data_IF_583755639102
#
_entry.id   IF_583755639102
#
_cell.length_a   1.000
_cell.length_b   1.000
_cell.length_c   1.000
_cell.angle_alpha   90.00
_cell.angle_beta   90.00
_cell.angle_gamma   90.00
#
_symmetry.space_group_name_H-M   'P 1'
#
loop_
_entity.id
_entity.type
_entity.pdbx_description
1 polymer ?
#
# COMPACT_ATOMS: atom_id res chain seq x y z
N UNK A 1 -14.42 -13.67 19.31
CA UNK A 1 -13.51 -13.11 18.24
C UNK A 1 -14.72 -12.38 17.81
N UNK A 2 -14.69 -11.11 18.23
CA UNK A 2 -15.62 -9.86 17.51
C UNK A 2 -14.58 -9.87 15.98
N UNK A 3 -15.06 -10.54 14.82
CA UNK A 3 -14.49 -10.75 13.63
C UNK A 3 -15.31 -8.75 13.62
N UNK A 4 -15.37 -8.49 13.06
CA UNK A 4 -16.09 -6.68 12.40
C UNK A 4 -16.47 -6.75 11.00
N UNK A 5 -17.04 -8.09 10.54
CA UNK A 5 -17.31 -7.96 9.13
C UNK A 5 -18.57 -7.00 9.06
N UNK A 6 -18.52 -6.41 7.72
CA UNK A 6 -19.72 -5.63 7.57
C UNK A 6 -20.10 -6.58 6.24
N UNK A 7 -21.55 -6.66 6.36
CA UNK A 7 -22.47 -7.22 5.25
C UNK A 7 -22.94 -6.07 4.55
N UNK A 8 -23.61 -6.36 2.98
CA UNK A 8 -24.01 -5.25 2.19
C UNK A 8 -23.43 -4.60 1.67
N UNK A 9 -22.20 -4.61 1.19
CA UNK A 9 -21.02 -3.85 0.65
C UNK A 9 -21.35 -3.79 -1.07
N UNK A 10 -20.63 -2.98 -1.69
CA UNK A 10 -20.62 -2.88 -3.13
C UNK A 10 -19.10 -2.73 -3.20
N UNK A 11 -18.19 -3.33 -4.02
CA UNK A 11 -16.75 -3.28 -4.54
C UNK A 11 -17.04 -3.59 -6.28
N UNK A 12 -15.82 -2.56 -6.34
CA UNK A 12 -15.37 -2.40 -7.85
C UNK A 12 -13.54 -2.49 -7.78
N UNK A 13 -13.20 -3.22 -8.41
CA UNK A 13 -11.65 -3.51 -8.82
C UNK A 13 -11.15 -2.40 -9.36
N UNK A 14 -9.88 -1.67 -9.25
CA UNK A 14 -9.48 -0.60 -10.08
C UNK A 14 -8.33 -1.28 -10.48
N UNK A 15 -7.53 -1.17 -11.37
CA UNK A 15 -6.48 -1.52 -12.24
C UNK A 15 -5.37 -0.46 -12.37
N UNK A 16 -4.33 -0.15 -11.58
CA UNK A 16 -3.43 0.85 -12.10
C UNK A 16 -3.88 2.46 -12.32
N UNK A 17 -2.78 3.22 -12.31
CA UNK A 17 -3.70 4.47 -12.10
C UNK A 17 -4.34 4.91 -13.31
N UNK A 18 -4.32 4.64 -14.35
CA UNK A 18 -5.27 4.80 -15.44
C UNK A 18 -6.83 5.13 -15.09
N UNK A 19 -7.22 3.42 -14.26
CA UNK A 19 -8.39 3.43 -13.76
C UNK A 19 -8.68 4.17 -12.22
N UNK A 20 -7.73 4.25 -11.40
CA UNK A 20 -7.94 4.86 -10.28
C UNK A 20 -7.96 6.32 -10.40
N UNK A 21 -7.19 6.82 -10.95
CA UNK A 21 -6.61 8.37 -10.54
C UNK A 21 -7.96 9.01 -11.26
N UNK A 22 -8.69 9.03 -12.26
CA UNK A 22 -9.53 9.85 -13.02
C UNK A 22 -10.90 9.59 -12.29
N UNK A 23 -11.14 8.37 -11.25
CA UNK A 23 -11.96 7.98 -10.69
C UNK A 23 -12.14 8.51 -9.29
N UNK A 24 -11.06 8.50 -8.72
CA UNK A 24 -10.47 9.33 -7.09
C UNK A 24 -11.17 11.08 -7.11
N UNK A 25 -10.31 11.40 -8.54
CA UNK A 25 -10.12 12.90 -8.38
C UNK A 25 -12.02 13.37 -9.18
N UNK A 26 -11.92 12.58 -9.67
CA UNK A 26 -14.26 12.46 -10.24
C UNK A 26 -14.56 12.45 -8.85
N UNK A 27 -14.26 11.39 -7.80
CA UNK A 27 -15.29 11.89 -6.49
C UNK A 27 -14.93 12.95 -5.68
N UNK A 28 -13.98 13.46 -5.56
CA UNK A 28 -13.25 14.35 -4.64
C UNK A 28 -13.83 15.58 -5.29
N UNK A 29 -13.43 16.11 -6.34
CA UNK A 29 -14.26 17.21 -7.33
C UNK A 29 -16.08 17.07 -6.72
N UNK A 30 -16.57 16.46 -6.69
CA UNK A 30 -18.25 15.71 -6.31
C UNK A 30 -18.52 15.81 -5.10
N UNK A 31 -17.37 15.68 -4.47
CA UNK A 31 -17.42 15.42 -2.53
C UNK A 31 -18.58 16.54 -2.11
N UNK A 32 -19.09 16.48 -0.78
CA UNK A 32 -20.23 17.61 -0.54
C UNK A 32 -19.91 17.48 1.40
N UNK A 33 -19.38 17.06 1.80
CA UNK A 33 -19.55 17.11 3.22
C UNK A 33 -17.74 17.19 3.49
N UNK A 34 -17.11 16.00 3.65
CA UNK A 34 -15.73 15.00 3.68
C UNK A 34 -14.65 14.94 2.89
N UNK A 35 -13.79 14.53 2.72
CA UNK A 35 -12.50 14.53 2.12
C UNK A 35 -11.37 13.76 3.10
N UNK A 36 -11.61 12.40 3.27
CA UNK A 36 -10.14 11.72 4.19
C UNK A 36 -9.10 10.84 3.30
N UNK A 37 -8.02 12.01 3.01
CA UNK A 37 -6.63 11.30 2.21
C UNK A 37 -5.72 10.55 3.17
N UNK A 38 -5.35 9.37 3.19
CA UNK A 38 -3.85 8.92 3.31
C UNK A 38 -2.96 8.04 2.13
N UNK A 39 -1.70 8.83 2.47
CA UNK A 39 -1.09 8.52 1.41
C UNK A 39 0.70 8.08 1.55
N UNK A 40 0.74 7.31 1.48
CA UNK A 40 2.93 7.36 1.59
C UNK A 40 3.15 8.11 0.90
N UNK A 41 3.55 7.92 -0.79
CA UNK A 41 3.98 8.73 -1.52
C UNK A 41 3.12 10.01 -2.08
N UNK A 42 3.12 11.00 -2.12
CA UNK A 42 2.15 12.29 -2.34
C UNK A 42 3.35 13.25 -3.40
N UNK A 43 3.57 12.67 -4.92
CA UNK A 43 4.65 13.63 -5.38
C UNK A 43 3.95 14.80 -6.14
N UNK A 44 5.52 15.40 -6.21
CA UNK A 44 4.79 16.78 -7.45
C UNK A 44 5.26 16.85 -8.39
N UNK A 45 3.94 15.78 -9.05
CA UNK A 45 4.30 15.83 -11.03
C UNK A 45 2.69 15.88 -10.89
N UNK A 46 2.82 15.27 -12.55
CA UNK A 46 1.08 15.46 -13.18
C UNK A 46 0.32 15.14 -12.17
N UNK A 47 0.15 13.83 -11.83
CA UNK A 47 -0.59 13.11 -11.36
C UNK A 47 -0.89 14.09 -9.98
N UNK A 48 -0.27 14.16 -9.10
CA UNK A 48 0.12 15.64 -8.02
C UNK A 48 -0.88 16.19 -8.06
N UNK A 49 -0.36 17.12 -8.60
CA UNK A 49 -1.05 18.80 -9.72
C UNK A 49 -2.64 18.45 -9.49
N UNK A 50 -3.01 17.29 -10.84
CA UNK A 50 -4.58 16.72 -10.40
C UNK A 50 -5.11 16.49 -9.55
N UNK A 51 -4.69 16.30 -8.68
CA UNK A 51 -4.80 15.85 -7.14
C UNK A 51 -5.09 17.05 -6.35
N UNK A 52 -4.00 18.19 -6.49
CA UNK A 52 -3.99 18.99 -5.40
C UNK A 52 -5.34 20.17 -6.26
N UNK A 53 -5.54 20.52 -7.72
CA UNK A 53 -6.54 20.89 -7.94
C UNK A 53 -8.00 20.23 -7.59
N UNK A 54 -8.22 18.82 -8.03
CA UNK A 54 -9.28 18.35 -7.11
C UNK A 54 -9.90 18.82 -5.78
N UNK A 55 -9.05 18.61 -4.63
CA UNK A 55 -8.86 19.00 -3.70
C UNK A 55 -8.94 20.57 -3.40
N UNK A 56 -8.94 21.40 -4.00
CA UNK A 56 -8.56 22.66 -3.63
C UNK A 56 -10.34 23.28 -4.26
N UNK A 57 -10.69 22.57 -5.07
CA UNK A 57 -12.27 22.35 -5.80
C UNK A 57 -13.32 22.19 -5.03
N UNK A 58 -12.62 20.77 -4.07
CA UNK A 58 -13.98 20.57 -2.95
C UNK A 58 -13.44 21.33 -1.82
N UNK A 59 -12.92 21.91 -1.30
CA UNK A 59 -12.11 22.94 -0.08
C UNK A 59 -12.89 24.05 -0.47
N UNK A 60 -12.72 25.05 -1.65
CA UNK A 60 -13.07 26.62 -2.03
C UNK A 60 -15.14 26.01 -1.77
N UNK A 61 -15.60 25.13 -1.83
CA UNK A 61 -16.98 24.56 -1.66
C UNK A 61 -17.37 24.21 -0.67
N UNK A 62 -16.63 23.98 0.65
CA UNK A 62 -16.78 23.91 1.79
C UNK A 62 -16.75 22.63 1.96
N UNK A 63 -16.20 21.58 1.51
CA UNK A 63 -15.94 20.44 1.85
C UNK A 63 -14.67 20.37 3.18
N UNK A 64 -15.17 19.55 4.09
CA UNK A 64 -13.71 19.56 5.14
C UNK A 64 -12.70 18.67 3.99
N UNK A 65 -11.05 18.80 4.07
CA UNK A 65 -10.47 18.04 3.60
C UNK A 65 -9.50 18.15 4.55
N UNK A 66 -9.33 16.98 4.65
CA UNK A 66 -8.31 16.39 5.99
C UNK A 66 -7.16 15.23 4.47
N UNK A 67 -5.45 15.88 4.38
CA UNK A 67 -4.53 15.14 3.53
C UNK A 67 -3.65 14.26 4.95
N UNK A 68 -3.54 13.10 4.99
CA UNK A 68 -2.25 12.76 5.71
C UNK A 68 -1.29 11.77 5.11
N UNK A 69 0.10 12.31 5.20
CA UNK A 69 0.70 12.27 4.21
C UNK A 69 1.69 11.84 4.89
N UNK A 70 3.47 10.88 4.54
CA UNK A 70 4.40 10.01 5.60
C UNK A 70 5.22 10.98 5.24
N UNK A 71 6.13 11.48 5.80
CA UNK A 71 7.55 12.27 6.08
C UNK A 71 8.52 11.82 4.97
N UNK A 72 8.54 10.65 4.93
CA UNK A 72 9.60 10.28 4.50
C UNK A 72 9.40 9.74 3.02
N UNK A 73 7.79 9.47 2.45
CA UNK A 73 7.87 9.17 1.22
C UNK A 73 6.82 10.49 0.15
N UNK A 74 6.99 11.70 1.13
CA UNK A 74 6.31 12.68 0.22
C UNK A 74 7.63 13.97 0.95
N UNK A 75 8.68 14.31 0.36
CA UNK A 75 9.91 14.98 1.03
C UNK A 75 10.01 15.92 -0.03
N UNK A 76 9.71 15.41 -1.37
CA UNK A 76 9.93 16.91 -2.37
C UNK A 76 8.91 17.75 -2.80
N UNK A 77 7.74 17.81 -1.65
CA UNK A 77 6.73 18.60 -2.25
C UNK A 77 7.27 20.36 -1.99
N UNK A 78 7.68 21.07 -2.97
CA UNK A 78 7.53 22.64 -3.53
C UNK A 78 6.72 23.51 -2.18
N UNK A 79 7.61 24.45 -1.59
CA UNK A 79 6.46 25.30 -0.63
C UNK A 79 5.42 25.91 -1.68
N UNK A 80 5.47 26.15 -2.73
CA UNK A 80 4.10 26.99 -4.02
C UNK A 80 2.93 25.79 -3.64
N UNK A 81 3.33 23.94 -3.76
CA UNK A 81 2.09 23.12 -4.09
C UNK A 81 1.69 23.21 -2.86
N UNK A 82 2.54 23.18 -1.53
CA UNK A 82 1.78 23.18 -0.21
C UNK A 82 0.66 24.48 0.24
N UNK A 83 1.47 25.57 -0.28
CA UNK A 83 0.52 26.83 0.07
C UNK A 83 -0.88 27.01 -0.79
N UNK A 84 -0.67 26.35 -2.35
CA UNK A 84 -1.92 26.24 -3.29
C UNK A 84 -3.14 25.36 -2.07
N UNK A 85 -2.73 24.19 -1.24
CA UNK A 85 -3.40 23.54 -0.46
C UNK A 85 -4.10 24.39 0.65
N UNK A 86 -3.59 25.06 1.39
CA UNK A 86 -3.49 25.10 2.65
C UNK A 86 -4.23 26.78 3.09
N UNK A 87 -3.75 27.85 1.69
CA UNK A 87 -4.60 28.55 1.46
C UNK A 87 -5.92 28.13 0.64
N UNK A 88 -6.26 27.25 0.54
CA UNK A 88 -7.55 26.69 -0.17
C UNK A 88 -8.56 26.68 0.82
N UNK A 89 -8.04 26.22 1.86
CA UNK A 89 -8.51 25.26 3.01
C UNK A 89 -8.29 23.68 3.23
N UNK A 90 -7.52 23.61 2.52
CA UNK A 90 -7.20 21.66 2.77
C UNK A 90 -6.22 21.89 4.08
N UNK A 91 -6.68 21.44 5.29
CA UNK A 91 -5.31 20.22 6.18
C UNK A 91 -4.76 19.16 5.90
N UNK A 92 -3.39 19.37 5.67
CA UNK A 92 -2.42 18.67 5.45
C UNK A 92 -1.68 18.19 6.78
N UNK A 93 -1.28 17.36 7.32
CA UNK A 93 -0.82 16.48 8.20
C UNK A 93 0.55 15.48 7.58
N UNK A 94 1.54 15.92 8.05
CA UNK A 94 2.69 14.94 7.69
C UNK A 94 2.73 14.41 9.10
N UNK A 95 2.88 13.09 8.75
CA UNK A 95 2.88 11.67 9.69
C UNK A 95 4.22 11.86 10.52
N UNK A 96 4.55 11.09 11.30
CA UNK A 96 6.13 11.73 11.99
C UNK A 96 6.99 12.06 11.09
N UNK A 97 6.96 13.44 11.48
CA UNK A 97 7.96 14.78 11.00
C UNK A 97 9.04 14.43 11.56
N UNK A 98 10.27 14.24 11.03
CA UNK A 98 11.56 14.13 12.21
C UNK A 98 12.45 15.09 11.85
N UNK A 99 13.06 15.51 12.66
CA UNK A 99 13.95 16.72 12.55
C UNK A 99 15.40 15.56 12.03
N UNK A 100 16.05 16.51 10.77
CA UNK A 100 17.00 15.87 9.69
C UNK A 100 18.67 16.01 10.39
N UNK A 101 19.23 14.67 11.11
CA UNK A 101 20.41 15.21 11.72
C UNK A 101 21.57 15.08 10.84
N UNK A 102 22.18 16.49 10.21
CA UNK A 102 22.67 16.01 9.17
C UNK A 102 22.63 15.44 7.91
N UNK A 103 21.43 16.15 7.51
CA UNK A 103 20.79 15.35 6.44
C UNK A 103 20.39 13.91 6.65
N UNK A 104 20.51 13.49 7.22
CA UNK A 104 20.20 11.69 7.76
C UNK A 104 18.81 11.49 8.69
N UNK A 105 17.61 11.07 7.87
CA UNK A 105 16.68 10.81 8.83
C UNK A 105 16.88 9.87 9.78
N UNK A 106 16.75 9.96 10.93
CA UNK A 106 17.04 8.81 11.82
C UNK A 106 15.73 7.81 11.90
N UNK A 107 14.74 8.11 11.45
CA UNK A 107 13.37 6.77 11.71
C UNK A 107 12.97 6.38 9.83
N UNK A 108 13.85 5.29 9.62
CA UNK A 108 13.74 4.23 8.79
C UNK A 108 12.56 3.32 8.93
N UNK A 109 12.09 3.20 9.82
CA UNK A 109 10.85 2.14 10.13
C UNK A 109 9.97 3.04 11.08
N UNK A 110 8.95 2.05 10.41
CA UNK A 110 7.26 2.96 11.00
C UNK A 110 6.66 4.48 10.00
N UNK A 111 5.95 3.64 8.84
CA UNK A 111 5.79 4.42 7.87
C UNK A 111 3.81 4.69 8.08
N UNK A 112 3.48 5.56 7.60
CA UNK A 112 1.98 5.71 7.13
C UNK A 112 1.76 4.86 5.45
N UNK A 113 1.76 3.96 5.78
CA UNK A 113 2.12 2.79 4.06
C UNK A 113 0.54 2.38 3.42
N UNK A 114 -0.80 2.80 4.50
CA UNK A 114 -1.87 3.03 4.08
C UNK A 114 -2.09 4.20 3.25
N UNK A 115 -3.23 3.60 1.99
CA UNK A 115 -3.45 4.25 0.93
C UNK A 115 -4.96 4.16 0.81
N UNK A 116 -5.49 5.29 1.46
CA UNK A 116 -6.98 5.24 2.22
C UNK A 116 -7.67 6.61 1.30
N UNK A 117 -8.40 6.52 0.41
CA UNK A 117 -9.66 7.77 0.68
C UNK A 117 -11.30 7.51 1.14
N UNK A 118 -11.67 8.35 1.73
CA UNK A 118 -12.85 8.54 2.39
C UNK A 118 -13.62 9.64 1.44
N UNK A 119 -14.54 9.78 1.21
CA UNK A 119 -15.51 10.60 0.60
C UNK A 119 -16.89 10.12 1.21
N UNK A 120 -17.61 11.72 1.79
CA UNK A 120 -18.55 11.51 1.74
C UNK A 120 -19.12 10.72 3.33
N UNK A 121 -18.38 9.92 3.60
CA UNK A 121 -18.95 9.27 4.52
C UNK A 121 -20.07 7.46 3.64
N UNK A 122 -19.55 7.63 2.27
CA UNK A 122 -20.26 7.09 1.50
C UNK A 122 -19.62 6.02 0.85
N UNK A 123 -18.73 6.82 0.55
CA UNK A 123 -17.26 5.50 -0.78
C UNK A 123 -15.93 6.21 -0.14
N UNK A 124 -15.52 4.78 -0.11
CA UNK A 124 -13.64 5.05 0.09
C UNK A 124 -13.36 4.02 -1.39
N UNK A 125 -11.64 4.19 -1.28
CA UNK A 125 -10.98 3.36 -1.93
C UNK A 125 -9.93 3.01 -1.01
N UNK A 126 -9.31 1.58 -1.18
CA UNK A 126 -8.23 1.08 -0.35
C UNK A 126 -7.30 0.62 -1.61
N UNK A 127 -5.91 0.60 -1.30
CA UNK A 127 -5.41 -0.24 -1.82
C UNK A 127 -3.73 0.51 -2.04
N UNK A 128 -2.77 -0.60 -3.19
CA UNK A 128 -1.55 -0.27 -3.00
C UNK A 128 -0.87 1.28 -3.97
N UNK A 129 -2.12 2.02 -4.50
CA UNK A 129 -1.67 2.89 -5.51
C UNK A 129 -1.40 4.13 -4.34
N UNK A 130 0.08 4.47 -4.69
CA UNK A 130 0.07 5.95 -4.65
C UNK A 130 -0.17 7.15 -5.48
N UNK A 131 0.03 8.41 -4.99
CA UNK A 131 -0.50 9.38 -5.77
C UNK A 131 0.90 10.07 -6.81
N UNK A 132 1.55 9.22 -7.27
CA UNK A 132 2.11 9.58 -8.57
C UNK A 132 2.08 8.80 -9.80
N UNK A 133 2.66 9.49 -11.01
CA UNK A 133 3.14 9.35 -12.35
C UNK A 133 3.61 7.99 -12.76
N UNK A 134 4.09 6.95 -11.32
CA UNK A 134 4.34 6.28 -11.59
C UNK A 134 3.57 4.90 -11.61
N UNK A 135 2.21 5.08 -11.51
CA UNK A 135 1.37 4.53 -11.46
C UNK A 135 0.53 4.78 -13.14
N UNK A 136 0.88 4.86 -13.67
CA UNK A 136 0.52 5.52 -15.00
C UNK A 136 1.63 4.90 -15.87
N UNK A 137 0.63 3.66 -16.81
CA UNK A 137 1.24 3.02 -18.00
C UNK A 137 2.56 3.51 -19.08
N UNK A 138 1.50 5.31 -19.77
CA UNK A 138 2.48 6.32 -20.24
C UNK A 138 3.26 6.63 -19.87
N UNK A 139 3.48 6.71 -18.55
CA UNK A 139 4.68 7.09 -17.93
C UNK A 139 5.94 6.46 -18.50
N UNK A 140 5.81 5.31 -19.26
CA UNK A 140 7.03 4.70 -19.86
C UNK A 140 7.41 3.03 -18.94
N UNK A 141 8.10 2.17 -19.04
CA UNK A 141 8.84 1.12 -18.86
C UNK A 141 8.89 1.22 -16.98
N UNK A 142 8.78 1.71 -16.30
CA UNK A 142 8.63 1.81 -14.77
C UNK A 142 7.54 2.01 -14.08
N UNK A 143 6.73 2.32 -15.26
CA UNK A 143 5.18 2.24 -14.58
C UNK A 143 4.59 1.04 -13.74
N UNK A 144 4.20 0.96 -12.52
CA UNK A 144 3.88 0.39 -11.47
C UNK A 144 2.79 -0.76 -11.67
N UNK A 145 2.53 -2.03 -12.05
CA UNK A 145 1.52 -2.95 -11.97
C UNK A 145 0.74 -2.96 -10.63
N UNK A 146 -0.50 -2.60 -9.74
CA UNK A 146 -0.93 -2.23 -9.03
C UNK A 146 -2.18 -2.13 -9.07
N UNK A 147 -2.85 -2.44 -7.31
CA UNK A 147 -4.09 -2.82 -7.46
C UNK A 147 -5.14 -2.26 -6.28
N UNK A 148 -6.35 -1.47 -6.51
CA UNK A 148 -6.91 -0.65 -5.53
C UNK A 148 -8.71 -1.18 -5.49
N UNK A 149 -9.37 -0.47 -4.26
CA UNK A 149 -11.00 -0.89 -4.73
C UNK A 149 -11.47 -0.13 -4.65
N UNK A 150 -12.69 0.66 -5.09
CA UNK A 150 -13.43 1.12 -5.02
C UNK A 150 -14.95 0.55 -4.35
N UNK A 151 -15.10 0.89 -3.24
CA UNK A 151 -16.04 -0.06 -2.08
C UNK A 151 -17.00 1.38 -1.70
N UNK A 152 -18.07 0.45 -1.12
CA UNK A 152 -19.47 1.56 -1.07
C UNK A 152 -20.26 0.64 -0.05
N UNK A 153 -21.09 1.20 1.16
CA UNK A 153 -21.87 0.29 1.97
C UNK A 153 -21.15 0.68 3.35
N UNK A 154 -21.68 -0.48 4.54
CA UNK A 154 -21.17 -0.35 5.91
C UNK A 154 -19.74 -0.57 6.27
N UNK A 155 -18.73 -1.18 5.58
CA UNK A 155 -17.46 -1.16 5.44
C UNK A 155 -16.40 0.61 5.69
N UNK A 156 -17.08 1.44 4.76
CA UNK A 156 -16.95 2.93 4.77
C UNK A 156 -16.34 3.55 6.20
N UNK A 157 -17.31 2.81 6.81
CA UNK A 157 -17.45 3.89 8.39
C UNK A 157 -16.73 3.05 9.08
N UNK A 158 -15.71 1.68 8.90
CA UNK A 158 -14.54 1.17 9.26
C UNK A 158 -13.41 1.71 8.98
N UNK A 159 -13.32 2.24 7.77
CA UNK A 159 -12.27 3.16 6.60
C UNK A 159 -12.34 4.18 7.55
N UNK A 160 -13.64 4.88 7.47
CA UNK A 160 -13.43 6.23 8.00
C UNK A 160 -13.05 6.58 9.40
N UNK A 161 -13.13 5.87 10.50
CA UNK A 161 -12.69 5.37 11.82
C UNK A 161 -11.45 5.49 11.62
N UNK A 162 -10.72 4.23 10.72
CA UNK A 162 -9.60 4.23 10.85
C UNK A 162 -8.32 5.75 10.71
N UNK A 163 -9.51 6.22 9.53
CA UNK A 163 -8.58 7.55 8.84
C UNK A 163 -8.76 8.55 10.52
N UNK A 164 -9.57 9.18 11.00
CA UNK A 164 -10.45 10.01 11.98
C UNK A 164 -9.66 9.37 13.21
N UNK A 165 -9.54 7.65 13.83
CA UNK A 165 -8.14 7.80 14.72
C UNK A 165 -7.02 8.11 14.62
N UNK A 166 -6.34 8.37 13.31
CA UNK A 166 -5.14 8.41 13.08
C UNK A 166 -5.15 9.88 13.86
N UNK A 167 -5.97 10.71 12.91
CA UNK A 167 -5.52 12.03 13.08
C UNK A 167 -6.35 12.97 14.72
N UNK A 168 -7.09 11.67 15.21
CA UNK A 168 -7.09 12.22 17.17
C UNK A 168 -6.17 11.62 17.67
N UNK A 169 -5.33 10.59 17.20
CA UNK A 169 -4.42 10.16 17.99
C UNK A 169 -3.01 10.99 17.93
N UNK A 170 -2.91 11.24 16.73
CA UNK A 170 -1.88 11.92 16.34
C UNK A 170 -1.60 13.65 16.35
N UNK A 171 -2.83 13.95 16.47
CA UNK A 171 -2.80 15.76 16.75
C UNK A 171 -3.01 16.16 18.25
N UNK A 172 -2.90 16.98 18.17
CA UNK A 172 -2.90 18.06 19.54
C UNK A 172 -4.31 18.12 20.07
N UNK A 173 -4.34 18.22 21.90
CA UNK A 173 -5.48 18.34 21.85
C UNK A 173 -6.51 18.94 21.61
N UNK A 174 -6.53 19.82 20.86
CA UNK A 174 -7.33 20.94 20.74
C UNK A 174 -7.70 20.54 19.57
N UNK A 175 -6.59 20.02 18.00
CA UNK A 175 -7.12 19.49 16.87
C UNK A 175 -8.31 18.48 17.20
N UNK A 176 -7.83 17.04 17.86
CA UNK A 176 -8.10 16.66 18.19
C UNK A 176 -9.59 16.02 18.92
N UNK A 177 -9.72 17.50 18.97
CA UNK A 177 -11.81 17.57 19.60
C UNK A 177 -12.14 17.98 17.99
N UNK A 178 -11.96 18.63 17.19
CA UNK A 178 -12.24 18.28 15.92
C UNK A 178 -13.21 17.16 15.58
N UNK A 179 -12.22 16.43 15.79
CA UNK A 179 -12.32 15.02 14.74
C UNK A 179 -13.38 14.28 15.62
N UNK A 180 -13.53 14.09 16.75
CA UNK A 180 -14.48 13.93 17.97
C UNK A 180 -16.09 14.33 17.49
N UNK A 181 -16.12 15.18 17.20
CA UNK A 181 -17.19 15.87 16.90
C UNK A 181 -17.86 15.60 15.10
N UNK A 182 -17.14 14.64 14.65
CA UNK A 182 -17.78 13.88 13.27
C UNK A 182 -18.58 12.91 13.33
N UNK A 183 -19.80 13.23 13.04
CA UNK A 183 -20.91 12.55 13.61
C UNK A 183 -21.36 11.57 12.64
N UNK A 184 -21.13 9.93 13.15
CA UNK A 184 -21.65 8.65 12.93
C UNK A 184 -23.14 9.15 12.07
N UNK A 185 -22.66 8.80 10.84
CA UNK A 185 -24.01 8.44 9.67
C UNK A 185 -24.49 7.09 9.63
N UNK A 186 -25.94 6.38 9.46
CA UNK A 186 -26.22 5.24 9.07
C UNK A 186 -25.73 5.18 7.80
N UNK A 187 -25.06 3.62 7.45
CA UNK A 187 -24.86 3.38 6.17
C UNK A 187 -25.85 3.02 5.36
N UNK A 188 -25.76 3.05 3.81
CA UNK A 188 -26.59 2.44 2.96
C UNK A 188 -26.51 1.41 3.02
N UNK A 189 -27.17 0.51 2.74
CA UNK A 189 -27.07 -1.05 2.46
C UNK A 189 -26.94 -0.80 0.52
N UNK A 190 -26.15 -1.50 0.27
CA UNK A 190 -25.86 -1.19 -1.43
C UNK A 190 -25.69 -2.36 -2.39
N UNK A 191 -25.31 -3.14 -1.57
CA UNK A 191 -25.10 -4.62 -2.71
C UNK A 191 -24.86 -5.63 -1.58
N UNK A 192 -24.21 -7.05 -2.26
CA UNK A 192 -24.32 -8.62 -1.48
C UNK A 192 -22.60 -8.61 -0.63
N UNK A 193 -22.05 -7.90 -0.88
CA UNK A 193 -20.70 -8.62 -0.39
C UNK A 193 -20.46 -7.98 1.16
N UNK A 194 -19.43 -9.38 1.56
CA UNK A 194 -19.24 -9.20 2.78
C UNK A 194 -17.90 -8.73 2.75
N UNK A 195 -17.53 -8.00 3.70
CA UNK A 195 -16.07 -7.32 4.17
C UNK A 195 -15.58 -7.33 5.06
N UNK A 196 -14.31 -6.87 5.29
CA UNK A 196 -13.64 -6.85 6.81
C UNK A 196 -12.73 -5.71 6.15
N UNK A 197 -12.06 -4.70 7.17
CA UNK A 197 -11.24 -3.91 7.10
C UNK A 197 -9.96 -4.55 8.12
N UNK A 198 -8.90 -5.22 7.46
CA UNK A 198 -7.73 -5.96 8.47
C UNK A 198 -6.77 -4.77 8.61
N UNK A 199 -6.34 -4.11 9.76
CA UNK A 199 -4.82 -2.86 9.70
C UNK A 199 -4.09 -3.62 10.48
N UNK A 200 -3.02 -2.61 10.36
CA UNK A 200 -1.81 -3.09 11.00
C UNK A 200 -1.55 -2.31 11.72
N UNK A 201 -1.22 -2.03 12.76
CA UNK A 201 -1.09 -0.83 13.72
C UNK A 201 0.70 -1.11 14.93
N UNK A 202 0.84 -0.21 15.44
CA UNK A 202 1.99 -0.35 16.30
C UNK A 202 1.44 -0.80 17.96
N UNK A 203 -0.15 -0.90 17.84
CA UNK A 203 -0.51 -1.19 19.13
C UNK A 203 -1.55 -2.22 19.11
N UNK A 204 -2.48 -2.23 18.77
CA UNK A 204 -3.51 -3.57 18.82
C UNK A 204 -3.87 -4.25 18.11
N UNK A 205 -3.14 -3.57 16.89
CA UNK A 205 -3.64 -4.29 15.45
C UNK A 205 -2.79 -5.17 14.89
N UNK A 206 -1.60 -5.35 15.70
CA UNK A 206 -0.28 -5.35 15.15
C UNK A 206 -0.13 -6.85 14.48
N UNK A 207 -1.09 -8.25 14.24
CA UNK A 207 -1.14 -9.02 13.27
C UNK A 207 -2.06 -9.74 12.63
N UNK A 208 -3.29 -8.52 12.50
CA UNK A 208 -4.29 -8.89 11.44
C UNK A 208 -4.62 -8.44 10.37
N UNK A 209 -3.76 -8.22 9.59
CA UNK A 209 -3.48 -8.61 8.11
C UNK A 209 -2.90 -10.25 7.98
N UNK A 210 -2.20 -10.13 8.74
CA UNK A 210 -1.27 -11.65 8.87
C UNK A 210 -1.99 -12.44 9.73
N UNK A 211 -2.93 -12.82 10.12
CA UNK A 211 -3.91 -13.54 10.93
C UNK A 211 -4.81 -13.82 9.32
N UNK A 212 -5.60 -12.80 8.71
CA UNK A 212 -6.23 -13.08 7.64
C UNK A 212 -5.88 -14.25 6.76
N UNK A 213 -4.46 -13.25 6.34
CA UNK A 213 -3.82 -14.86 5.47
C UNK A 213 -3.66 -15.92 5.70
N UNK A 214 -3.39 -15.99 7.22
CA UNK A 214 -2.97 -17.46 7.51
C UNK A 214 -4.18 -18.60 7.83
N UNK A 215 -5.21 -17.89 8.12
CA UNK A 215 -6.99 -18.20 8.06
C UNK A 215 -6.89 -19.03 6.74
N UNK A 216 -6.81 -17.97 5.73
CA UNK A 216 -7.53 -18.33 4.28
C UNK A 216 -6.52 -19.62 4.06
N UNK A 217 -5.45 -19.28 4.28
CA UNK A 217 -4.73 -20.17 3.57
C UNK A 217 -4.94 -21.94 4.08
N UNK A 218 -4.81 -21.67 5.68
CA UNK A 218 -5.39 -23.29 6.08
C UNK A 218 -6.52 -23.71 5.91
N UNK A 219 -7.59 -22.97 5.83
CA UNK A 219 -9.13 -23.26 5.02
C UNK A 219 -9.10 -23.20 3.86
N UNK A 220 -8.12 -23.33 2.71
CA UNK A 220 -7.91 -23.66 1.05
C UNK A 220 -7.82 -25.20 1.09
N UNK A 221 -8.82 -25.34 -0.29
CA UNK A 221 -9.50 -26.48 -0.61
C UNK A 221 -9.08 -26.39 -1.89
N UNK A 222 -9.02 -25.28 -2.95
CA UNK A 222 -9.03 -25.83 -4.33
C UNK A 222 -7.56 -24.48 -4.70
N UNK A 223 -7.51 -23.44 -4.07
CA UNK A 223 -6.83 -22.40 -4.51
C UNK A 223 -6.23 -21.88 -4.27
N UNK A 224 -4.97 -20.87 -4.10
CA UNK A 224 -4.31 -19.56 -3.75
C UNK A 224 -3.22 -19.38 -4.92
N UNK A 225 -3.68 -17.92 -5.16
CA UNK A 225 -2.78 -17.11 -6.08
C UNK A 225 -2.87 -15.62 -5.01
N UNK A 226 -1.31 -15.41 -4.73
CA UNK A 226 -1.03 -14.01 -4.49
C UNK A 226 -0.17 -13.57 -5.46
N UNK A 227 -0.53 -11.88 -5.90
CA UNK A 227 0.50 -11.12 -6.62
C UNK A 227 1.09 -10.32 -5.15
N UNK A 228 2.79 -10.10 -4.89
CA UNK A 228 3.07 -9.41 -4.61
C UNK A 228 4.54 -8.66 -4.70
N UNK A 229 4.64 -7.72 -4.38
CA UNK A 229 5.87 -6.67 -4.97
C UNK A 229 6.61 -7.33 -4.47
N UNK A 230 7.06 -7.41 -2.94
CA UNK A 230 8.15 -7.73 -1.77
C UNK A 230 8.00 -9.01 -1.37
N UNK A 231 7.82 -10.21 -1.14
CA UNK A 231 7.56 -11.71 -0.65
C UNK A 231 8.38 -11.72 -0.13
N UNK A 232 8.99 -12.11 0.95
CA UNK A 232 9.63 -12.54 1.92
C UNK A 232 9.22 -12.46 3.68
N UNK A 233 7.89 -13.27 3.79
CA UNK A 233 6.87 -13.30 4.91
C UNK A 233 7.29 -14.63 5.81
N UNK A 234 6.98 -14.33 6.98
CA UNK A 234 7.87 -14.99 8.55
C UNK A 234 7.96 -16.75 7.93
N UNK A 235 8.12 -17.16 8.70
CA UNK A 235 8.17 -19.05 8.13
C UNK A 235 7.10 -19.55 8.55
N UNK A 236 6.32 -18.92 9.70
CA UNK A 236 5.12 -19.62 9.90
C UNK A 236 3.98 -19.44 8.08
N UNK A 237 4.08 -18.43 7.89
CA UNK A 237 3.56 -17.90 6.50
C UNK A 237 3.68 -19.18 5.44
N UNK A 238 5.01 -19.20 5.31
CA UNK A 238 5.64 -20.20 4.15
C UNK A 238 5.38 -21.90 4.62
N UNK A 239 5.84 -22.08 6.02
CA UNK A 239 5.11 -23.37 6.07
C UNK A 239 3.49 -23.51 5.78
N UNK A 240 2.72 -22.72 6.08
CA UNK A 240 0.75 -22.55 5.77
C UNK A 240 1.00 -23.00 4.27
N UNK A 241 1.85 -22.13 3.65
CA UNK A 241 1.46 -22.31 2.25
C UNK A 241 2.01 -23.45 1.51
N UNK A 242 3.30 -24.06 2.13
CA UNK A 242 3.69 -25.46 1.54
C UNK A 242 2.71 -26.51 2.24
N UNK A 243 2.16 -26.47 3.24
CA UNK A 243 1.19 -27.30 3.51
C UNK A 243 -0.26 -27.08 2.99
N UNK A 244 -0.47 -26.15 2.59
CA UNK A 244 -1.63 -26.00 1.53
C UNK A 244 -1.31 -27.02 0.05
N UNK A 245 -0.02 -26.72 -0.20
CA UNK A 245 0.84 -27.35 -1.70
C UNK A 245 0.10 -28.70 -1.48
N UNK A 246 0.98 -29.53 -0.50
CA UNK A 246 0.89 -30.53 -0.08
C UNK A 246 -0.14 -31.33 0.09
N UNK A 247 -1.68 -30.65 0.76
CA UNK A 247 -2.92 -31.28 0.93
C UNK A 247 -3.58 -30.87 -0.54
N UNK A 248 -2.87 -30.65 -1.61
CA UNK A 248 -3.13 -30.64 -3.24
C UNK A 248 -3.81 -29.64 -3.38
N UNK A 249 -4.16 -28.15 -2.89
CA UNK A 249 -4.29 -27.28 -2.69
C UNK A 249 -3.54 -26.37 -4.35
N UNK A 250 -4.05 -26.07 -5.02
CA UNK A 250 -3.07 -25.46 -6.45
C UNK A 250 -3.04 -23.61 -5.55
N UNK A 251 -1.26 -23.47 -5.23
CA UNK A 251 -0.27 -22.20 -4.80
C UNK A 251 0.26 -22.10 -6.08
N UNK A 252 -0.32 -20.88 -6.35
CA UNK A 252 0.35 -19.70 -7.24
C UNK A 252 0.83 -18.74 -6.80
N UNK A 253 2.34 -18.17 -6.93
CA UNK A 253 2.60 -16.54 -6.30
C UNK A 253 3.33 -15.86 -8.32
N UNK A 254 2.24 -15.03 -7.81
CA UNK A 254 2.94 -14.14 -9.21
C UNK A 254 4.14 -12.80 -8.38
N UNK A 255 4.82 -12.98 -8.71
CA UNK A 255 6.11 -11.97 -7.92
C UNK A 255 6.68 -11.07 -8.88
N UNK A 256 7.28 -9.62 -8.33
CA UNK A 256 7.99 -9.10 -8.97
C UNK A 256 9.61 -9.76 -10.02
N UNK A 257 9.62 -9.24 -10.83
CA UNK A 257 10.14 -9.76 -11.81
C UNK A 257 11.39 -8.66 -12.23
N UNK A 258 11.00 -7.52 -12.24
CA UNK A 258 11.84 -6.17 -12.20
C UNK A 258 12.06 -5.83 -11.19
N UNK A 259 12.28 -5.69 -10.03
CA UNK A 259 12.45 -4.92 -8.69
C UNK A 259 13.13 -3.69 -8.75
N UNK A 260 12.60 -2.87 -8.71
CA UNK A 260 13.55 -1.73 -7.70
C UNK A 260 14.41 -1.34 -7.00
N UNK A 261 14.45 -2.48 -6.09
CA UNK A 261 15.27 -3.01 -5.00
C UNK A 261 15.77 -4.63 -5.37
N UNK A 262 17.07 -4.72 -6.31
CA UNK A 262 17.41 -6.04 -6.37
C UNK A 262 18.10 -6.78 -5.37
N UNK A 263 18.61 -6.35 -4.21
CA UNK A 263 18.58 -7.07 -3.00
C UNK A 263 17.54 -8.11 -2.32
N UNK A 264 16.23 -7.49 -2.63
CA UNK A 264 14.84 -8.20 -2.14
C UNK A 264 14.46 -9.41 -3.02
N UNK A 265 14.24 -9.12 -4.21
CA UNK A 265 14.39 -10.21 -5.01
C UNK A 265 15.93 -11.13 -5.00
N UNK A 266 17.06 -11.02 -4.83
CA UNK A 266 17.52 -11.96 -4.12
C UNK A 266 17.82 -12.67 -3.11
N UNK A 267 17.07 -11.92 -1.72
CA UNK A 267 15.76 -12.42 -0.64
C UNK A 267 15.52 -13.57 -1.11
N UNK A 268 14.27 -13.25 -1.40
CA UNK A 268 12.83 -13.79 -2.18
C UNK A 268 13.35 -14.79 -2.87
N UNK A 269 14.51 -15.18 -3.79
CA UNK A 269 14.72 -15.98 -4.62
C UNK A 269 15.20 -17.24 -3.54
N UNK A 270 15.86 -16.95 -2.52
CA UNK A 270 16.52 -18.09 -1.93
C UNK A 270 15.32 -19.08 -1.30
N UNK A 271 13.86 -18.31 -1.55
CA UNK A 271 12.83 -19.12 -1.10
C UNK A 271 12.05 -20.05 -1.88
N UNK A 272 12.68 -19.61 -3.32
CA UNK A 272 11.81 -20.19 -4.22
C UNK A 272 11.83 -22.01 -4.39
N UNK A 273 13.19 -22.18 -4.25
CA UNK A 273 13.80 -23.61 -4.03
C UNK A 273 13.28 -24.10 -3.19
N UNK A 274 12.37 -23.65 -1.67
CA UNK A 274 12.07 -24.00 -0.55
C UNK A 274 10.58 -24.64 -1.05
N UNK A 275 9.95 -23.73 -1.34
CA UNK A 275 8.18 -23.32 -2.00
C UNK A 275 8.16 -24.52 -3.05
N UNK A 276 8.79 -24.35 -4.14
CA UNK A 276 8.63 -25.04 -5.45
C UNK A 276 8.58 -26.84 -4.91
N UNK A 277 9.43 -26.96 -4.18
CA UNK A 277 9.48 -28.45 -3.92
C UNK A 277 8.43 -29.25 -3.11
N UNK A 278 7.41 -27.83 -2.85
CA UNK A 278 6.04 -28.21 -1.97
C UNK A 278 5.05 -28.31 -3.25
N UNK A 279 5.17 -28.02 -4.38
CA UNK A 279 4.23 -27.71 -5.31
C UNK A 279 3.75 -26.76 -5.72
N UNK A 280 4.04 -25.56 -4.75
CA UNK A 280 4.05 -24.31 -5.29
C UNK A 280 4.40 -23.58 -6.64
N UNK A 281 3.21 -22.95 -7.69
CA UNK A 281 3.88 -22.67 -8.50
C UNK A 281 4.37 -20.93 -8.20
N UNK A 282 5.21 -20.67 -9.32
CA UNK A 282 5.75 -18.87 -9.25
C UNK A 282 6.25 -18.65 -10.26
N UNK A 283 5.30 -17.84 -10.67
CA UNK A 283 5.91 -16.68 -12.16
C UNK A 283 6.04 -15.16 -11.54
N UNK A 284 7.05 -14.97 -12.50
CA UNK A 284 7.81 -13.52 -12.58
C UNK A 284 7.32 -12.63 -13.37
N UNK A 285 6.97 -11.93 -12.45
CA UNK A 285 6.05 -10.49 -13.62
C UNK A 285 7.23 -9.93 -14.06
N UNK A 286 7.19 -9.99 -15.57
CA UNK A 286 8.32 -8.92 -15.91
C UNK A 286 7.67 -7.92 -17.23
N UNK A 287 6.92 -7.35 -17.44
CA UNK A 287 6.43 -6.65 -18.30
C UNK A 287 6.93 -5.13 -17.37
N UNK A 288 6.64 -5.04 -16.11
CA UNK A 288 6.63 -3.50 -15.39
C UNK A 288 7.01 -4.03 -14.41
N UNK A 289 7.50 -3.34 -13.32
CA UNK A 289 7.42 -3.42 -11.62
C UNK A 289 6.14 -3.27 -10.85
N UNK A 290 6.02 -4.83 -10.65
CA UNK A 290 4.69 -5.17 -9.71
C UNK A 290 4.89 -4.26 -8.69
N UNK A 291 3.98 -3.56 -8.13
CA UNK A 291 3.70 -3.27 -6.92
C UNK A 291 2.27 -3.73 -6.15
N UNK A 292 1.49 -4.81 -6.82
CA UNK A 292 0.38 -5.28 -6.21
C UNK A 292 0.78 -5.87 -5.11
N UNK A 293 -0.14 -6.04 -3.93
CA UNK A 293 -0.45 -6.75 -2.83
C UNK A 293 -2.17 -7.42 -2.59
N UNK A 294 -2.61 -8.88 -3.12
CA UNK A 294 -3.51 -8.69 -3.75
C UNK A 294 -3.10 -10.56 -3.64
N UNK A 295 -4.35 -10.96 -3.25
CA UNK A 295 -4.15 -12.20 -2.81
C UNK A 295 -5.83 -13.09 -3.32
N UNK A 296 -5.72 -14.31 -3.62
CA UNK A 296 -7.29 -14.97 -3.55
C UNK A 296 -7.37 -16.08 -3.56
N UNK A 297 -8.53 -17.03 -2.74
CA UNK A 297 -8.38 -18.29 -2.37
C UNK A 297 -9.44 -18.75 -2.75
N UNK A 298 -9.62 -20.10 -2.91
CA UNK A 298 -10.93 -20.84 -3.46
C UNK A 298 -11.72 -19.88 -4.31
N UNK A 299 -12.97 -19.65 -4.41
CA UNK A 299 -13.77 -18.86 -4.88
C UNK A 299 -14.19 -17.63 -4.32
N UNK A 300 -14.06 -17.29 -2.85
CA UNK A 300 -15.16 -16.37 -2.49
C UNK A 300 -13.72 -15.40 -2.16
N UNK A 301 -12.84 -16.01 -1.24
CA UNK A 301 -12.23 -15.23 -0.24
C UNK A 301 -11.04 -14.25 -1.26
N UNK A 302 -10.71 -12.84 -1.31
CA UNK A 302 -9.87 -11.78 -1.58
C UNK A 302 -9.56 -11.01 -0.80
N UNK A 303 -7.94 -10.40 -1.11
CA UNK A 303 -7.95 -9.28 -0.20
C UNK A 303 -6.81 -8.27 -1.12
N UNK A 304 -7.15 -7.06 -1.22
CA UNK A 304 -6.38 -6.19 -1.85
C UNK A 304 -5.73 -5.16 -0.74
N UNK A 305 -4.88 -4.70 -0.62
CA UNK A 305 -4.74 -3.43 -0.06
C UNK A 305 -2.86 -2.90 0.15
N UNK A 306 -2.25 -2.19 0.73
CA UNK A 306 -1.11 -1.79 1.07
C UNK A 306 0.05 -2.68 1.59
N UNK A 307 -0.25 -3.54 2.02
CA UNK A 307 0.79 -4.89 2.63
C UNK A 307 1.48 -5.68 2.18
N UNK A 308 2.73 -5.40 2.14
CA UNK A 308 3.75 -6.58 1.37
C UNK A 308 3.42 -7.75 2.42
N UNK A 309 3.89 -8.42 1.82
CA UNK A 309 4.57 -9.50 2.33
C UNK A 309 5.76 -9.68 2.88
N UNK A 310 5.89 -8.32 3.72
CA UNK A 310 7.52 -8.76 3.95
C UNK A 310 7.56 -8.40 5.72
N UNK A 311 9.15 -8.33 6.41
CA UNK A 311 9.10 -8.13 7.91
C UNK A 311 8.62 -6.70 8.56
N UNK A 312 9.13 -5.71 7.24
CA UNK A 312 8.46 -4.31 7.97
C UNK A 312 6.90 -3.86 7.70
N UNK A 313 6.49 -4.17 6.37
CA UNK A 313 5.37 -4.35 6.11
C UNK A 313 4.33 -4.78 7.40
N UNK A 314 4.68 -6.17 7.83
CA UNK A 314 3.80 -6.88 8.94
C UNK A 314 4.16 -6.44 10.12
N UNK A 315 5.22 -5.53 10.57
CA UNK A 315 5.79 -5.36 11.75
C UNK A 315 5.68 -3.98 12.09
N UNK A 316 5.89 -2.97 11.61
CA UNK A 316 6.55 -1.61 11.75
C UNK A 316 5.50 -0.79 10.96
N UNK A 317 5.15 -1.08 9.74
CA UNK A 317 4.12 0.26 9.19
C UNK A 317 3.22 0.16 9.31
N UNK A 318 2.23 1.51 9.10
CA UNK A 318 0.81 1.35 9.51
C UNK A 318 0.01 1.00 7.89
N UNK A 319 -0.55 -0.45 7.91
CA UNK A 319 -1.22 -1.10 6.71
C UNK A 319 -2.52 -1.05 6.76
N UNK A 320 -2.72 -1.27 5.96
CA UNK A 320 -4.42 -1.80 5.41
C UNK A 320 -4.80 -2.53 4.42
N UNK A 321 -5.09 -3.77 4.60
CA UNK A 321 -6.27 -4.26 3.87
C UNK A 321 -7.85 -4.34 3.76
N UNK A 322 -8.31 -4.53 2.92
CA UNK A 322 -9.68 -4.72 2.68
C UNK A 322 -9.45 -6.25 2.00
N UNK A 323 -10.46 -7.22 3.61
CA UNK A 323 -10.67 -8.68 2.89
C UNK A 323 -12.57 -8.42 2.37
N UNK A 324 -12.25 -9.37 1.30
CA UNK A 324 -13.96 -9.14 0.14
C UNK A 324 -13.84 -10.90 0.47
N UNK A 325 -15.61 -11.13 0.62
CA UNK A 325 -16.04 -12.33 0.40
C UNK A 325 -17.01 -12.33 -0.79
N UNK A 326 -16.54 -12.61 -1.58
CA UNK A 326 -17.03 -12.26 -3.11
C UNK A 326 -17.01 -13.03 -4.41
N UNK A 327 -17.78 -14.06 -4.62
CA UNK A 327 -17.96 -14.89 -5.74
C UNK A 327 -17.66 -14.55 -7.16
N UNK A 328 -18.36 -13.57 -7.23
CA UNK A 328 -18.01 -12.61 -8.48
C UNK A 328 -16.72 -11.77 -8.69
N UNK A 329 -16.63 -11.24 -8.00
CA UNK A 329 -15.28 -10.42 -7.35
C UNK A 329 -13.99 -11.37 -7.65
N UNK A 330 -14.41 -12.52 -6.79
CA UNK A 330 -13.05 -13.32 -6.86
C UNK A 330 -12.50 -14.00 -8.49
N UNK A 331 -13.94 -13.97 -9.19
CA UNK A 331 -13.55 -14.92 -10.49
C UNK A 331 -13.10 -13.99 -11.44
N UNK A 332 -13.59 -12.81 -11.55
CA UNK A 332 -13.24 -12.00 -12.07
C UNK A 332 -11.76 -11.27 -12.10
N UNK A 333 -11.39 -11.40 -10.15
CA UNK A 333 -9.63 -10.96 -10.40
C UNK A 333 -8.97 -12.73 -10.76
N UNK A 334 -9.48 -13.33 -10.46
CA UNK A 334 -8.64 -14.93 -11.12
C UNK A 334 -8.81 -14.98 -12.72
N UNK A 335 -9.34 -14.26 -13.47
CA UNK A 335 -9.49 -14.32 -14.76
C UNK A 335 -8.43 -13.27 -14.91
N UNK A 336 -8.24 -12.60 -14.34
CA UNK A 336 -7.36 -11.54 -14.04
C UNK A 336 -5.64 -11.71 -14.17
N UNK A 337 -5.60 -12.61 -13.09
CA UNK A 337 -4.35 -12.96 -13.03
C UNK A 337 -4.01 -14.05 -13.87
N UNK A 338 -5.16 -15.08 -14.36
CA UNK A 338 -5.09 -16.12 -15.39
C UNK A 338 -3.86 -15.62 -16.57
N UNK A 339 -4.57 -14.17 -17.43
CA UNK A 339 -4.03 -13.74 -18.11
C UNK A 339 -2.83 -12.59 -17.80
N UNK A 340 -2.61 -12.23 -16.82
CA UNK A 340 -1.32 -11.67 -16.19
C UNK A 340 -0.17 -12.80 -16.70
N UNK A 341 -0.31 -13.87 -15.72
CA UNK A 341 0.37 -15.13 -16.04
C UNK A 341 0.68 -15.72 -16.81
N UNK A 342 -0.17 -16.04 -18.17
CA UNK A 342 0.60 -16.58 -19.26
C UNK A 342 0.96 -15.05 -20.53
N UNK A 343 0.62 -14.09 -20.51
CA UNK A 343 1.19 -13.08 -20.92
C UNK A 343 2.26 -12.19 -20.84
N UNK A 344 2.14 -11.97 -19.46
CA UNK A 344 3.17 -10.70 -19.03
C UNK A 344 4.42 -11.94 -17.71
N UNK A 345 4.21 -13.06 -17.77
CA UNK A 345 4.88 -13.67 -16.62
C UNK A 345 5.86 -14.76 -17.09
N UNK A 346 6.75 -14.76 -16.40
CA UNK A 346 7.54 -15.46 -16.86
C UNK A 346 8.18 -16.92 -15.86
N UNK A 347 7.64 -18.25 -16.15
CA UNK A 347 7.85 -19.38 -14.73
C UNK A 347 8.64 -19.87 -14.50
N UNK A 348 9.34 -19.81 -13.32
CA UNK A 348 10.57 -20.10 -12.40
C UNK A 348 10.67 -21.40 -13.09
N UNK A 349 11.43 -21.79 -13.34
CA UNK A 349 12.46 -23.39 -13.72
C UNK A 349 12.69 -23.77 -12.51
N UNK A 350 12.23 -24.65 -11.53
CA UNK A 350 12.97 -25.55 -10.33
C UNK A 350 14.47 -26.10 -10.90
N UNK A 351 14.48 -25.99 -11.61
CA UNK A 351 16.49 -26.69 -11.63
C UNK A 351 16.93 -25.51 -12.11
N UNK A 352 16.32 -24.23 -12.39
CA UNK A 352 17.46 -22.79 -12.16
C UNK A 352 17.15 -22.31 -10.73
N UNK A 353 16.51 -22.80 -9.77
CA UNK A 353 16.26 -22.02 -8.29
C UNK A 353 17.04 -22.70 -7.47
N UNK A 354 17.26 -24.20 -8.10
CA UNK A 354 17.95 -25.13 -7.21
C UNK A 354 19.78 -24.57 -7.63
N UNK A 355 19.97 -24.61 -8.84
CA UNK A 355 21.68 -23.93 -9.05
C UNK A 355 21.99 -23.00 -7.92
N UNK A 356 23.20 -23.90 -7.65
CA UNK A 356 24.00 -22.94 -6.40
C UNK A 356 23.34 -23.35 -5.22
N UNK A 357 22.50 -24.26 -4.89
CA UNK A 357 21.85 -24.49 -3.80
C UNK A 357 22.54 -24.90 -2.67
N UNK A 358 23.47 -25.68 -2.58
CA UNK A 358 24.61 -25.70 -1.64
C UNK A 358 25.42 -24.55 -1.01
N UNK A 359 25.58 -23.90 -1.64
CA UNK A 359 26.24 -22.16 -1.48
C UNK A 359 25.31 -21.62 -0.62
N UNK A 360 23.78 -21.66 -1.41
CA UNK A 360 22.91 -20.83 -0.42
C UNK A 360 22.19 -20.85 0.29
N UNK A 361 22.70 -22.69 1.21
CA UNK A 361 21.76 -23.40 1.74
C UNK A 361 22.05 -22.83 3.70
N UNK A 362 23.29 -21.81 3.80
CA UNK A 362 23.45 -21.39 4.82
C UNK A 362 22.93 -19.70 4.88
N UNK A 363 22.74 -18.97 3.42
CA UNK A 363 22.22 -17.76 3.67
C UNK A 363 20.36 -18.47 3.82
N UNK A 364 19.84 -19.16 3.03
CA UNK A 364 18.34 -19.55 3.41
C UNK A 364 18.46 -19.57 4.71
N UNK A 365 19.11 -20.34 5.43
CA UNK A 365 19.09 -21.36 7.28
C UNK A 365 19.05 -19.44 7.70
N UNK A 366 19.56 -18.76 7.59
CA UNK A 366 20.39 -17.38 7.77
C UNK A 366 18.93 -16.56 8.11
N UNK A 367 18.66 -16.76 6.98
CA UNK A 367 17.25 -15.83 6.10
C UNK A 367 16.05 -16.35 7.18
N UNK A 368 15.83 -17.94 7.26
CA UNK A 368 15.17 -18.33 8.06
C UNK A 368 14.75 -17.96 9.26
N UNK A 369 16.09 -17.62 10.35
CA UNK A 369 16.23 -17.51 11.58
C UNK A 369 16.25 -16.45 11.54
N UNK A 370 16.23 -15.35 10.51
CA UNK A 370 16.29 -13.90 10.74
C UNK A 370 14.57 -13.36 10.96
N UNK A 371 13.86 -14.15 9.94
CA UNK A 371 12.87 -13.96 9.66
C UNK A 371 11.89 -14.94 10.87
N UNK A 372 12.63 -15.80 11.92
CA UNK A 372 11.71 -16.39 13.15
C UNK A 372 11.81 -15.33 14.33
N UNK A 373 12.97 -14.74 14.39
CA UNK A 373 13.19 -13.94 15.25
C UNK A 373 13.21 -12.42 15.36
N UNK A 374 13.23 -11.75 13.72
CA UNK A 374 12.85 -10.29 13.43
C UNK A 374 11.68 -9.93 13.96
N UNK A 375 10.14 -10.65 13.65
CA UNK A 375 9.24 -10.30 14.12
C UNK A 375 8.77 -10.43 15.82
N UNK A 376 9.52 -11.05 17.16
CA UNK A 376 9.66 -11.18 18.17
C UNK A 376 10.85 -10.33 18.71
N UNK A 377 12.07 -9.79 18.17
CA UNK A 377 12.78 -8.86 18.67
C UNK A 377 11.86 -7.47 18.42
N UNK A 378 11.03 -7.01 16.98
CA UNK A 378 10.52 -6.08 17.08
C UNK A 378 9.47 -5.25 18.30
N UNK A 379 9.01 -6.37 18.46
CA UNK A 379 7.58 -6.39 19.89
C UNK A 379 8.59 -5.95 20.82
N UNK A 380 9.61 -5.69 21.50
CA UNK A 380 10.51 -4.88 21.87
C UNK A 380 10.71 -3.17 22.04
N UNK A 381 10.42 -3.19 20.23
CA UNK A 381 10.42 -1.98 20.31
C UNK A 381 9.00 -1.12 21.28
N UNK A 382 9.32 -0.18 22.40
CA UNK A 382 7.90 0.41 22.44
C UNK A 382 7.30 1.06 21.83
N UNK A 383 5.54 0.81 22.32
CA UNK A 383 4.48 1.42 21.49
C UNK A 383 5.36 2.64 21.07
N UNK A 384 4.72 3.06 19.68
CA UNK A 384 4.93 3.80 18.69
C UNK A 384 3.08 5.18 19.06
N UNK A 385 3.65 5.86 19.25
CA UNK A 385 2.36 6.77 19.13
C UNK A 385 2.54 8.23 18.17
N UNK A 386 2.23 8.01 17.13
CA UNK A 386 1.68 8.48 15.76
C UNK A 386 1.78 9.61 15.98
N UNK A 387 2.96 10.84 15.49
CA UNK A 387 2.75 12.09 15.75
C UNK A 387 2.54 12.77 13.80
N UNK A 388 1.03 13.81 14.25
CA UNK A 388 0.82 14.27 13.22
C UNK A 388 1.58 15.77 13.62
N UNK A 389 2.06 16.39 12.42
CA UNK A 389 2.13 18.00 11.99
C UNK A 389 1.16 18.73 11.21
N UNK A 390 0.05 19.46 11.55
CA UNK A 390 -0.82 20.33 10.70
C UNK A 390 0.10 21.00 10.03
N UNK A 391 0.01 21.94 9.09
CA UNK A 391 0.69 22.60 8.43
C UNK A 391 -0.28 23.55 8.01
N UNK A 392 -0.31 24.58 8.66
CA UNK A 392 -0.95 25.71 8.76
C UNK A 392 -0.40 26.94 7.97
N UNK A 393 -1.09 28.05 7.35
CA UNK A 393 -0.52 29.33 7.31
C UNK A 393 -0.06 30.07 8.50
N UNK A 394 -0.48 29.65 9.84
CA UNK A 394 0.08 30.43 10.64
C UNK A 394 1.45 30.02 11.50
N UNK A 395 1.83 28.98 11.04
CA UNK A 395 3.25 28.10 11.49
C UNK A 395 4.38 28.65 10.78
N UNK A 396 4.27 29.02 9.54
CA UNK A 396 5.32 29.59 9.42
C UNK A 396 5.88 30.93 9.68
N UNK A 397 5.48 31.60 10.71
CA UNK A 397 5.80 33.36 11.13
C UNK A 397 6.94 32.47 12.56
N UNK A 398 6.86 30.89 12.92
CA UNK A 398 7.48 30.90 13.88
C UNK A 398 8.51 29.34 13.91
N UNK A 399 9.88 30.01 13.08
CA UNK A 399 11.04 28.70 12.82
C UNK A 399 11.51 28.58 11.82
N UNK A 400 12.34 29.89 11.22
CA UNK A 400 13.22 29.75 10.28
C UNK A 400 14.06 28.59 10.51
N UNK A 401 13.63 27.03 10.25
CA UNK A 401 14.71 25.50 10.08
C UNK A 401 13.99 25.09 8.73
N UNK A 402 14.10 25.59 7.68
CA UNK A 402 14.55 25.05 6.45
C UNK A 402 13.97 23.71 6.13
N UNK A 403 12.76 23.82 5.27
CA UNK A 403 12.98 22.84 4.35
C UNK A 403 14.61 23.15 3.31
N UNK A 404 16.02 23.26 3.31
CA UNK A 404 16.81 23.12 3.16
C UNK A 404 17.53 22.08 2.16
N UNK A 405 16.51 22.20 1.27
CA UNK A 405 16.79 21.13 0.12
C UNK A 405 17.74 21.76 -1.28
N UNK A 406 19.17 21.75 -0.78
CA UNK A 406 20.02 21.95 -1.73
C UNK A 406 19.38 20.80 -2.78
N UNK A 407 18.79 21.45 -4.37
CA UNK A 407 18.39 20.66 -4.99
C UNK A 407 19.64 20.45 -5.76
N UNK A 408 19.89 19.26 -5.53
CA UNK A 408 20.85 18.68 -6.77
C UNK A 408 20.66 18.67 -7.95
N UNK A 409 20.83 19.54 -9.19
CA UNK A 409 20.64 19.27 -10.12
C UNK A 409 21.02 18.72 -10.79
N UNK A 410 19.74 17.75 -11.32
CA UNK A 410 20.29 16.43 -11.98
C UNK A 410 21.22 17.33 -13.33
N UNK A 411 22.17 16.48 -13.55
CA UNK A 411 22.66 16.97 -15.27
C UNK A 411 21.64 16.69 -16.41
N UNK A 412 21.56 17.66 -16.73
CA UNK A 412 21.27 18.08 -18.02
C UNK A 412 22.19 16.90 -18.63
N UNK A 413 21.71 16.34 -20.06
CA UNK A 413 22.55 15.56 -21.18
C UNK A 413 23.08 16.77 -21.53
N UNK A 414 24.14 17.18 -21.60
CA UNK A 414 25.08 17.86 -22.76
C UNK A 414 25.00 17.38 -24.37
N UNK A 415 24.91 18.11 -25.19
CA UNK A 415 24.56 18.50 -26.47
C UNK A 415 25.90 17.54 -27.42
N UNK A 416 26.79 16.93 -26.37
CA UNK A 416 27.80 16.12 -27.17
C UNK A 416 28.17 14.93 -27.74
N UNK A 417 26.87 14.04 -28.03
CA UNK A 417 26.65 13.07 -28.27
C UNK A 417 26.12 12.63 -29.28
N UNK A 418 25.76 13.72 -29.97
CA UNK A 418 25.11 13.46 -31.65
C UNK A 418 25.77 13.35 -32.85
N UNK A 419 26.71 13.48 -32.97
CA UNK A 419 27.77 13.37 -33.86
C UNK A 419 29.11 12.20 -34.27
N UNK A 420 28.33 11.09 -34.22
CA UNK A 420 29.21 9.74 -34.32
C UNK A 420 28.34 8.90 -35.24
N UNK A 421 27.51 8.78 -36.46
CA UNK A 421 27.19 7.92 -37.07
C UNK A 421 27.23 8.46 -38.13
N UNK A 422 28.06 8.54 -39.06
CA UNK A 422 27.94 8.87 -40.19
C UNK A 422 29.72 8.64 -41.00
N UNK A 423 29.40 7.57 -41.55
CA UNK A 423 31.06 7.24 -42.46
C UNK A 423 30.52 5.26 -42.61
#
# INVERSE_FOLDING_TARGET
MNDNWRDNNDVKLLINGEEFFPRVFECIRNARSEVLLETFILAEDQVGHELQEALIVAAKRGVKVDITVDDYGTFDLSEEFVDKLVNAGVRLHIFDPQPSFRGIRLNFFRRLHRKLVVIDNELAFVGGINISVDHITTSGPKAKQDYAVEVRGPIVSDIRATCLDLLIQGSSKQDSLLYKQYANSEQKVVGDTRMLLAIRDNQNHSKDIQRQYLLAIRLAKKRIVIANAYFFPSYRFLRELRRAARRGVEVTLILQGQPDMPWVMALSSLLYSYLMRAGVKIHEYCKRPLHGKVALVDDEWVTVGSSNLDPLSLSLNLEANLVIQDAEFNQHLYQHFQQLSAEQCTPVNIKVAKRGYWWRTPLIFLSFHFMRIFPSKIGWLPAHNPVLRLISSKTRTYGERSFNIKAKSKPQPTESTLNVIRD
#
